data_IF_590574329569
#
_entry.id   IF_590574329569
#
_cell.length_a   1.000
_cell.length_b   1.000
_cell.length_c   1.000
_cell.angle_alpha   90.00
_cell.angle_beta   90.00
_cell.angle_gamma   90.00
#
_symmetry.space_group_name_H-M   'P 1'
#
loop_
_entity.id
_entity.type
_entity.pdbx_description
1 polymer ?
#
# COMPACT_ATOMS: atom_id res chain seq x y z
N UNK A 1 -23.74 32.01 -22.38
CA UNK A 1 -22.64 31.00 -22.49
C UNK A 1 -22.20 30.60 -20.84
N UNK A 2 -23.17 30.74 -20.09
CA UNK A 2 -22.41 30.73 -19.04
C UNK A 2 -22.90 29.58 -17.74
N UNK A 3 -23.93 28.37 -18.21
CA UNK A 3 -24.19 27.13 -18.10
C UNK A 3 -23.41 25.61 -18.29
N UNK A 4 -22.91 25.50 -19.42
CA UNK A 4 -21.82 24.85 -19.71
C UNK A 4 -20.61 24.99 -18.78
N UNK A 5 -20.19 26.16 -18.81
CA UNK A 5 -18.84 26.52 -18.18
C UNK A 5 -18.94 26.38 -16.69
N UNK A 6 -20.12 26.50 -15.95
CA UNK A 6 -20.78 26.21 -14.52
C UNK A 6 -19.99 24.72 -14.37
N UNK A 7 -20.94 23.88 -15.11
CA UNK A 7 -20.97 22.64 -15.49
C UNK A 7 -19.78 22.05 -15.07
N UNK A 8 -19.11 22.23 -16.83
CA UNK A 8 -18.01 22.13 -16.32
C UNK A 8 -16.65 22.12 -15.20
N UNK A 9 -16.90 23.14 -15.09
CA UNK A 9 -16.02 23.73 -13.30
C UNK A 9 -16.28 23.23 -12.37
N UNK A 10 -17.88 22.42 -12.07
CA UNK A 10 -18.08 21.63 -11.09
C UNK A 10 -17.53 20.06 -11.21
N UNK A 11 -17.72 19.43 -12.89
CA UNK A 11 -17.48 18.56 -12.85
C UNK A 11 -15.84 18.08 -12.69
N UNK A 12 -15.09 19.87 -13.37
CA UNK A 12 -13.48 19.15 -12.94
C UNK A 12 -13.24 19.15 -11.36
N UNK A 13 -14.09 20.34 -11.04
CA UNK A 13 -13.75 20.07 -8.85
C UNK A 13 -14.19 18.96 -8.49
N UNK A 14 -15.28 17.59 -9.09
CA UNK A 14 -15.47 16.86 -8.82
C UNK A 14 -14.18 15.70 -9.13
N UNK A 15 -13.75 15.78 -10.16
CA UNK A 15 -12.34 15.00 -10.86
C UNK A 15 -11.39 15.04 -10.14
N UNK A 16 -10.72 16.55 -9.52
CA UNK A 16 -10.13 16.98 -8.62
C UNK A 16 -9.93 16.26 -7.92
N UNK A 17 -11.32 16.40 -7.04
CA UNK A 17 -11.11 15.72 -5.28
C UNK A 17 -11.06 14.42 -5.65
N UNK A 18 -11.90 13.45 -6.63
CA UNK A 18 -11.40 11.76 -6.11
C UNK A 18 -10.04 11.70 -6.87
N UNK A 19 -9.02 12.06 -7.45
CA UNK A 19 -7.64 11.81 -8.01
C UNK A 19 -7.13 12.86 -6.98
N UNK A 20 -7.45 13.89 -6.01
CA UNK A 20 -6.28 13.85 -4.93
C UNK A 20 -6.58 12.89 -3.56
N UNK A 21 -8.08 12.58 -3.79
CA UNK A 21 -8.42 11.65 -2.63
C UNK A 21 -8.11 10.50 -2.83
N UNK A 22 -7.18 9.92 -4.34
CA UNK A 22 -7.21 8.70 -4.47
C UNK A 22 -5.59 8.70 -4.41
N UNK A 23 -5.03 9.83 -5.04
CA UNK A 23 -3.38 9.87 -4.37
C UNK A 23 -3.00 10.32 -3.24
N UNK A 24 -3.49 10.89 -2.02
CA UNK A 24 -3.48 10.51 -0.62
C UNK A 24 -3.60 9.45 0.07
N UNK A 25 -4.64 8.39 -0.37
CA UNK A 25 -4.74 7.54 -0.42
C UNK A 25 -3.94 6.38 -0.56
N UNK A 26 -2.88 6.39 -1.65
CA UNK A 26 -2.45 5.88 -2.16
C UNK A 26 -0.32 6.09 -1.24
N UNK A 27 -0.24 7.58 -1.28
CA UNK A 27 0.40 8.19 -0.63
C UNK A 27 0.44 7.57 0.91
N UNK A 28 -0.17 7.82 1.76
CA UNK A 28 -0.33 7.54 2.81
C UNK A 28 -0.59 6.20 3.29
N UNK A 29 -1.37 4.92 1.90
CA UNK A 29 -1.68 3.70 2.60
C UNK A 29 -1.09 2.70 1.88
N UNK A 30 -0.51 2.88 0.93
CA UNK A 30 0.61 2.14 -0.02
C UNK A 30 2.14 2.50 0.13
N UNK A 31 2.33 3.90 0.23
CA UNK A 31 3.59 4.40 0.37
C UNK A 31 4.00 4.30 2.01
N UNK A 32 3.69 5.34 2.76
CA UNK A 32 3.74 5.07 3.92
C UNK A 32 3.59 3.56 5.23
N UNK A 33 2.27 2.84 4.94
CA UNK A 33 2.42 1.82 5.06
C UNK A 33 2.95 0.23 4.68
N UNK A 34 3.15 0.56 3.82
CA UNK A 34 3.85 -1.04 2.88
C UNK A 34 5.18 -0.59 2.50
N UNK A 35 4.94 0.78 1.05
CA UNK A 35 6.46 0.29 0.65
C UNK A 35 7.58 0.86 0.91
N UNK A 36 7.33 1.76 2.30
CA UNK A 36 8.32 2.47 3.03
C UNK A 36 8.78 1.38 3.71
N UNK A 37 8.31 0.71 4.40
CA UNK A 37 8.98 -0.56 5.41
C UNK A 37 9.41 -1.88 4.71
N UNK A 38 8.73 -2.23 3.57
CA UNK A 38 9.20 -3.10 2.45
C UNK A 38 10.22 -2.91 1.96
N UNK A 39 10.37 -1.43 1.68
CA UNK A 39 12.24 -0.58 1.00
C UNK A 39 12.80 -0.76 2.00
N UNK A 40 12.62 -0.65 3.28
CA UNK A 40 13.86 -0.79 4.11
C UNK A 40 14.19 -2.16 5.02
N UNK A 41 13.63 -2.49 4.73
CA UNK A 41 13.69 -3.83 5.00
C UNK A 41 14.48 -4.58 3.36
N UNK A 42 14.06 -4.44 2.11
CA UNK A 42 14.71 -5.01 0.77
C UNK A 42 15.85 -4.46 1.16
N UNK A 43 16.36 -2.89 1.42
CA UNK A 43 17.50 -2.38 0.90
C UNK A 43 18.38 -2.64 1.92
N UNK A 44 17.91 -3.16 3.49
CA UNK A 44 18.68 -4.03 4.34
C UNK A 44 19.90 -5.28 4.15
N UNK A 45 18.81 -6.21 2.76
CA UNK A 45 19.57 -7.25 2.67
C UNK A 45 20.92 -7.65 1.71
N UNK A 46 21.63 -8.05 2.34
CA UNK A 46 22.83 -8.14 0.82
C UNK A 46 22.90 -8.87 -0.05
N UNK A 47 21.75 -9.46 -0.30
CA UNK A 47 20.95 -10.19 -1.56
C UNK A 47 20.62 -8.72 -2.82
N UNK A 48 20.38 -8.05 -2.43
CA UNK A 48 19.74 -6.53 -3.26
C UNK A 48 21.29 -5.83 -3.25
N UNK A 49 21.74 -5.91 -2.90
CA UNK A 49 23.28 -5.26 -3.19
C UNK A 49 23.69 -5.38 -4.63
N UNK A 50 24.00 -7.17 -3.90
CA UNK A 50 24.17 -7.83 -5.36
C UNK A 50 23.81 -7.67 -6.72
N UNK A 51 22.50 -7.44 -6.59
CA UNK A 51 21.44 -8.00 -7.62
C UNK A 51 21.74 -6.07 -8.42
N UNK A 52 21.62 -4.90 -7.49
CA UNK A 52 21.98 -3.37 -7.49
C UNK A 52 23.61 -3.63 -8.84
N UNK A 53 24.57 -4.37 -8.02
CA UNK A 53 25.55 -3.95 -9.28
C UNK A 53 25.29 -5.03 -10.51
N UNK A 54 24.75 -5.81 -10.48
CA UNK A 54 24.74 -6.71 -11.67
C UNK A 54 23.97 -5.64 -12.82
N UNK A 55 22.42 -5.27 -11.94
CA UNK A 55 21.89 -4.28 -12.84
C UNK A 55 22.80 -3.18 -13.23
N UNK A 56 23.50 -2.32 -12.41
CA UNK A 56 24.91 -1.27 -12.77
C UNK A 56 25.11 -2.01 -14.29
N UNK A 57 26.09 -3.18 -14.13
CA UNK A 57 26.35 -3.52 -15.45
C UNK A 57 25.83 -3.78 -16.24
N UNK A 58 24.35 -4.57 -16.54
CA UNK A 58 23.30 -4.56 -17.64
C UNK A 58 23.39 -3.89 -18.59
N UNK A 59 23.02 -3.72 -19.65
CA UNK A 59 22.55 -3.02 -20.98
C UNK A 59 21.44 -2.00 -20.64
N UNK A 60 21.66 -1.16 -20.73
CA UNK A 60 19.85 -0.12 -20.42
C UNK A 60 19.20 -0.77 -21.38
N UNK A 61 19.24 -1.06 -22.64
CA UNK A 61 18.17 -1.63 -23.76
C UNK A 61 17.41 -3.27 -22.91
N UNK A 62 18.37 -3.88 -22.48
CA UNK A 62 17.48 -5.28 -21.57
C UNK A 62 17.02 -4.46 -20.05
N UNK A 63 17.31 -3.69 -19.50
CA UNK A 63 17.01 -3.05 -18.35
C UNK A 63 15.10 -2.19 -18.84
N UNK A 64 15.17 -1.71 -20.12
CA UNK A 64 13.96 -0.77 -20.17
C UNK A 64 13.63 -2.45 -20.89
N UNK A 65 13.99 -3.20 -21.58
CA UNK A 65 12.59 -4.64 -21.73
C UNK A 65 12.28 -5.10 -20.37
N UNK A 66 13.00 -5.20 -19.52
CA UNK A 66 12.92 -6.13 -18.03
C UNK A 66 11.55 -5.22 -17.79
N UNK A 67 12.13 -4.06 -17.47
CA UNK A 67 11.00 -3.20 -16.71
C UNK A 67 9.76 -3.07 -17.29
N UNK A 68 10.00 -2.96 -19.06
CA UNK A 68 8.46 -2.71 -19.73
C UNK A 68 7.57 -4.15 -19.93
N UNK A 69 7.78 -5.12 -19.73
CA UNK A 69 7.89 -6.37 -19.83
C UNK A 69 6.88 -6.79 -18.02
N UNK A 70 8.05 -6.55 -16.75
CA UNK A 70 6.66 -6.11 -15.57
C UNK A 70 5.62 -5.31 -15.55
N UNK A 71 6.09 -3.94 -15.87
CA UNK A 71 5.19 -3.10 -15.88
C UNK A 71 3.71 -3.95 -16.51
N UNK A 72 3.92 -4.07 -17.86
CA UNK A 72 2.84 -4.11 -19.33
C UNK A 72 1.91 -5.09 -17.84
N UNK A 73 2.96 -6.53 -17.86
CA UNK A 73 2.43 -7.69 -16.77
C UNK A 73 1.38 -7.35 -15.82
N UNK A 74 1.87 -5.69 -14.85
CA UNK A 74 0.78 -5.71 -13.73
C UNK A 74 -0.37 -5.14 -14.26
N UNK A 75 0.07 -4.01 -15.62
CA UNK A 75 -1.07 -3.30 -15.57
C UNK A 75 -2.43 -4.44 -16.29
N UNK A 76 -1.52 -5.53 -17.27
CA UNK A 76 -2.36 -6.21 -17.66
C UNK A 76 -3.40 -7.00 -16.72
N UNK A 77 -2.51 -7.16 -15.59
CA UNK A 77 -3.26 -8.43 -14.47
C UNK A 77 -4.37 -7.35 -13.83
N UNK A 78 -3.83 -6.03 -13.87
CA UNK A 78 -5.12 -5.11 -13.32
C UNK A 78 -6.29 -4.74 -14.16
N UNK A 79 -6.11 -5.14 -15.23
CA UNK A 79 -7.38 -4.48 -16.36
C UNK A 79 -7.97 -5.92 -16.24
N UNK A 80 -7.19 -6.93 -16.52
CA UNK A 80 -8.00 -8.27 -16.47
C UNK A 80 -8.49 -8.66 -14.96
N UNK A 81 -8.06 -8.58 -13.89
CA UNK A 81 -8.97 -7.91 -12.56
C UNK A 81 -10.10 -7.57 -12.98
N UNK A 82 -10.10 -6.64 -13.40
CA UNK A 82 -11.33 -5.35 -13.65
C UNK A 82 -12.29 -6.11 -14.39
N UNK A 83 -11.96 -6.96 -15.22
CA UNK A 83 -12.69 -7.34 -15.98
C UNK A 83 -13.69 -8.65 -15.12
N UNK A 84 -13.10 -8.92 -14.57
CA UNK A 84 -13.78 -10.35 -14.22
C UNK A 84 -14.43 -9.82 -13.25
N UNK A 85 -14.49 -8.70 -12.06
CA UNK A 85 -15.04 -7.83 -11.26
C UNK A 85 -16.83 -7.40 -12.02
N UNK A 86 -16.25 -7.23 -13.43
CA UNK A 86 -17.55 -6.80 -14.61
C UNK A 86 -18.80 -8.00 -14.86
N UNK A 87 -17.56 -9.21 -14.55
CA UNK A 87 -18.33 -10.67 -15.07
C UNK A 87 -19.07 -10.99 -13.65
N UNK A 88 -18.92 -10.69 -12.68
CA UNK A 88 -19.09 -11.30 -11.40
C UNK A 88 -18.61 -11.58 -10.77
N UNK A 89 -17.34 -12.28 -11.14
CA UNK A 89 -15.99 -13.24 -10.43
C UNK A 89 -15.22 -12.55 -9.88
N UNK A 90 -15.85 -11.87 -8.48
CA UNK A 90 -15.10 -11.51 -7.86
C UNK A 90 -14.24 -12.08 -7.23
N UNK A 91 -14.00 -13.08 -7.12
CA UNK A 91 -12.73 -14.30 -6.21
C UNK A 91 -11.90 -13.73 -7.04
N UNK A 92 -12.03 -14.02 -7.82
CA UNK A 92 -10.91 -14.53 -9.57
C UNK A 92 -10.65 -12.76 -9.45
N UNK A 93 -10.98 -12.00 -9.37
CA UNK A 93 -10.79 -10.88 -9.61
C UNK A 93 -10.06 -10.17 -8.11
N UNK A 94 -10.07 -10.50 -7.39
CA UNK A 94 -9.07 -10.44 -5.77
C UNK A 94 -8.26 -11.01 -6.11
N UNK A 95 -8.30 -12.59 -6.00
CA UNK A 95 -6.91 -13.02 -6.08
C UNK A 95 -6.20 -12.29 -7.33
N UNK A 96 -6.26 -12.19 -8.77
CA UNK A 96 -5.59 -11.32 -9.50
C UNK A 96 -4.45 -9.70 -8.66
N UNK A 97 -5.85 -9.43 -8.21
CA UNK A 97 -6.06 -7.73 -7.82
C UNK A 97 -4.66 -8.01 -6.41
N UNK A 98 -4.42 -9.16 -5.60
CA UNK A 98 -3.43 -9.35 -4.45
C UNK A 98 -2.63 -9.79 -4.81
N UNK A 99 -2.54 -10.66 -6.39
CA UNK A 99 -1.18 -11.19 -6.59
C UNK A 99 -0.13 -10.47 -7.09
N UNK A 100 -0.95 -9.28 -7.92
CA UNK A 100 -0.26 -7.91 -8.47
C UNK A 100 0.54 -6.93 -7.70
N UNK A 101 0.62 -7.14 -6.00
CA UNK A 101 0.76 -6.18 -5.55
C UNK A 101 2.50 -6.04 -5.11
N UNK A 102 3.04 -7.75 -4.75
CA UNK A 102 4.52 -8.05 -5.18
C UNK A 102 5.20 -7.93 -6.32
N UNK A 103 4.37 -7.91 -7.05
CA UNK A 103 5.01 -7.82 -8.64
C UNK A 103 5.25 -6.40 -8.64
N UNK A 104 4.24 -5.30 -8.54
CA UNK A 104 4.39 -4.01 -8.39
C UNK A 104 5.47 -2.85 -7.70
N UNK A 105 5.87 -3.90 -6.30
CA UNK A 105 6.87 -3.71 -5.67
C UNK A 105 8.22 -3.70 -6.22
N UNK A 106 8.26 -5.19 -6.70
CA UNK A 106 9.06 -5.22 -7.53
C UNK A 106 9.61 -4.28 -8.57
N UNK A 107 8.50 -4.29 -9.27
CA UNK A 107 9.10 -3.24 -10.36
C UNK A 107 9.19 -1.88 -9.58
N UNK A 108 8.62 -1.07 -8.84
CA UNK A 108 9.18 0.00 -8.55
C UNK A 108 10.47 -0.27 -7.32
N UNK A 109 11.12 -1.30 -7.35
CA UNK A 109 12.04 -1.20 -6.81
C UNK A 109 13.21 -1.03 -7.57
N UNK A 110 13.22 -2.18 -9.08
CA UNK A 110 13.40 -2.56 -10.26
C UNK A 110 13.91 -0.99 -11.09
N UNK A 111 12.85 -0.11 -11.11
CA UNK A 111 12.66 1.38 -11.45
C UNK A 111 13.82 2.12 -10.41
N UNK A 112 13.62 2.13 -9.75
CA UNK A 112 14.65 3.06 -8.29
C UNK A 112 16.15 3.08 -9.12
N UNK A 113 16.39 1.57 -8.80
CA UNK A 113 17.54 1.03 -9.05
C UNK A 113 18.03 1.42 -9.83
N UNK A 114 17.63 0.97 -10.97
CA UNK A 114 17.97 1.46 -12.38
C UNK A 114 17.67 2.86 -13.19
N UNK A 115 16.92 3.56 -12.52
CA UNK A 115 16.32 5.29 -12.35
C UNK A 115 17.30 5.70 -13.64
N UNK A 116 18.88 5.97 -13.17
CA UNK A 116 19.35 6.68 -14.43
C UNK A 116 19.24 6.41 -15.54
N UNK A 117 19.71 4.70 -15.95
CA UNK A 117 19.73 4.18 -16.82
C UNK A 117 18.74 4.31 -17.82
N UNK A 118 17.30 4.15 -17.03
CA UNK A 118 15.93 4.22 -17.75
C UNK A 118 15.81 5.68 -18.06
N UNK A 119 16.18 6.75 -17.16
CA UNK A 119 15.97 7.98 -17.80
C UNK A 119 17.20 8.77 -18.53
N UNK A 120 17.97 7.82 -19.27
CA UNK A 120 19.17 7.95 -20.34
C UNK A 120 18.20 8.14 -21.36
N UNK A 121 16.61 7.46 -21.96
CA UNK A 121 16.14 7.29 -23.04
C UNK A 121 15.30 8.68 -22.90
N UNK A 122 15.42 9.29 -23.87
CA UNK A 122 14.48 10.96 -23.89
C UNK A 122 12.90 10.90 -24.04
N UNK A 123 12.72 9.96 -24.83
CA UNK A 123 11.41 9.34 -24.23
C UNK A 123 10.61 9.31 -22.78
N UNK A 124 11.74 8.06 -22.17
CA UNK A 124 11.10 7.67 -20.86
C UNK A 124 11.25 8.92 -20.15
N UNK A 125 12.32 9.49 -19.74
CA UNK A 125 12.35 10.86 -19.05
C UNK A 125 11.77 12.05 -19.36
N UNK A 126 10.63 12.30 -20.71
CA UNK A 126 9.91 13.01 -20.99
C UNK A 126 9.18 12.72 -20.31
N UNK A 127 8.14 11.47 -20.59
CA UNK A 127 7.06 10.58 -19.59
C UNK A 127 7.29 10.82 -18.26
N UNK A 128 8.47 10.48 -17.45
CA UNK A 128 8.70 10.80 -15.41
C UNK A 128 8.55 11.53 -15.48
N UNK A 129 9.11 12.84 -15.89
CA UNK A 129 9.12 14.75 -16.02
C UNK A 129 7.26 15.01 -16.02
N UNK A 130 6.51 14.24 -17.31
CA UNK A 130 5.50 14.66 -17.53
C UNK A 130 4.31 14.39 -16.21
N UNK A 131 4.56 12.74 -15.52
CA UNK A 131 3.83 12.23 -14.57
C UNK A 131 4.52 13.34 -13.47
N UNK A 132 6.07 13.51 -12.93
CA UNK A 132 5.99 13.95 -11.69
C UNK A 132 5.58 15.91 -11.90
N UNK A 133 5.39 16.43 -12.97
CA UNK A 133 4.89 17.62 -13.34
C UNK A 133 2.97 17.32 -12.66
N UNK A 134 3.02 16.45 -13.27
CA UNK A 134 1.02 16.27 -12.44
C UNK A 134 1.36 15.84 -11.47
N UNK A 135 1.77 15.30 -10.66
CA UNK A 135 2.26 14.88 -8.86
C UNK A 135 2.05 16.21 -8.40
N UNK A 136 3.05 16.97 -8.93
CA UNK A 136 3.72 18.21 -8.58
C UNK A 136 2.32 19.53 -8.04
N UNK A 137 1.78 18.94 -9.24
CA UNK A 137 0.43 19.87 -9.53
C UNK A 137 -0.64 19.35 -8.55
N UNK A 138 -0.59 18.26 -8.58
CA UNK A 138 -2.21 17.62 -7.66
C UNK A 138 -1.35 17.85 -6.07
N UNK A 139 -0.23 18.16 -5.64
CA UNK A 139 0.23 18.70 -4.37
C UNK A 139 -0.11 20.30 -3.83
N UNK A 140 0.34 20.73 -5.44
CA UNK A 140 -0.30 22.13 -5.17
C UNK A 140 -1.64 22.64 -5.19
N UNK A 141 -2.67 21.78 -5.18
CA UNK A 141 -4.12 22.27 -4.98
C UNK A 141 -4.72 22.14 -3.58
N UNK A 142 -5.29 23.23 -3.19
CA UNK A 142 -5.81 23.46 -2.43
C UNK A 142 -6.15 22.27 -1.57
N UNK A 143 -7.28 21.52 -2.11
CA UNK A 143 -7.95 20.31 -1.69
C UNK A 143 -6.94 19.46 -1.02
N UNK A 144 -5.63 19.17 -1.79
CA UNK A 144 -4.83 18.28 -1.04
C UNK A 144 -4.08 18.88 0.04
N UNK A 145 -3.59 20.13 0.35
CA UNK A 145 -3.33 20.68 1.10
C UNK A 145 -4.17 20.54 2.50
N UNK A 146 -5.60 21.37 2.16
CA UNK A 146 -6.16 21.21 3.27
C UNK A 146 -6.37 19.71 4.20
N UNK A 147 -6.83 18.72 3.01
CA UNK A 147 -7.06 17.58 2.90
C UNK A 147 -5.46 16.50 4.20
N UNK A 148 -5.31 16.98 3.24
CA UNK A 148 -3.35 16.46 4.18
C UNK A 148 -3.23 16.87 5.65
N UNK A 149 -3.43 18.04 5.96
CA UNK A 149 -3.70 18.88 7.34
C UNK A 149 -4.57 18.21 7.70
N UNK A 150 -5.86 18.42 7.22
CA UNK A 150 -6.83 17.21 8.43
C UNK A 150 -6.47 15.64 8.93
N UNK A 151 -5.79 14.92 7.56
CA UNK A 151 -5.27 13.44 8.10
C UNK A 151 -3.95 14.03 9.27
N UNK A 152 -3.28 14.75 8.95
CA UNK A 152 -2.43 14.58 9.88
C UNK A 152 -2.68 15.04 11.43
N UNK A 153 -3.87 15.93 11.41
CA UNK A 153 -4.24 16.43 12.78
C UNK A 153 -5.29 14.85 13.50
N UNK A 154 -6.06 14.40 12.17
CA UNK A 154 -6.59 13.15 12.53
C UNK A 154 -5.85 11.93 12.96
N UNK A 155 -5.16 11.89 12.82
CA UNK A 155 -3.56 10.65 13.14
C UNK A 155 -3.32 11.07 14.68
N UNK A 156 -2.93 12.35 14.75
CA UNK A 156 -2.53 12.68 16.34
C UNK A 156 -3.29 12.53 17.19
N UNK A 157 -4.56 13.61 16.96
CA UNK A 157 -5.81 12.86 17.87
C UNK A 157 -5.87 11.48 18.08
N UNK A 158 -6.02 10.42 17.05
CA UNK A 158 -5.89 8.76 17.45
C UNK A 158 -4.76 8.52 18.06
N UNK A 159 -3.56 8.94 17.60
CA UNK A 159 -2.40 8.43 18.40
C UNK A 159 -2.73 9.12 19.90
N UNK A 160 -3.62 9.95 20.62
CA UNK A 160 -3.87 10.49 21.94
C UNK A 160 -4.99 9.61 22.06
N UNK A 161 -5.97 9.42 21.88
CA UNK A 161 -6.71 9.00 22.29
C UNK A 161 -6.16 6.92 22.50
N UNK A 162 -5.58 6.76 21.49
CA UNK A 162 -5.47 5.49 21.57
C UNK A 162 -4.04 4.97 22.71
N UNK A 163 -3.55 6.11 22.94
CA UNK A 163 -2.70 6.37 24.23
C UNK A 163 -3.61 6.58 25.02
N UNK A 164 -4.56 7.42 25.55
CA UNK A 164 -5.49 7.01 27.04
C UNK A 164 -6.42 6.14 26.79
N UNK A 165 -6.74 5.58 25.99
CA UNK A 165 -7.65 4.15 26.02
C UNK A 165 -6.37 2.97 25.72
N UNK A 166 -5.76 2.65 25.76
CA UNK A 166 -4.44 2.03 26.21
C UNK A 166 -4.24 1.81 27.67
N UNK A 167 -3.70 3.44 28.00
CA UNK A 167 -3.44 3.59 29.42
C UNK A 167 -4.69 3.02 30.59
N UNK A 168 -5.84 3.80 30.30
CA UNK A 168 -7.49 3.18 30.94
C UNK A 168 -7.49 1.83 30.91
N UNK A 169 -7.72 0.73 29.88
CA UNK A 169 -8.08 -0.58 29.40
C UNK A 169 -7.03 -1.37 29.70
N UNK A 170 -5.71 -1.56 29.15
CA UNK A 170 -4.76 -2.49 29.23
C UNK A 170 -3.58 -2.03 29.86
N UNK A 171 -3.52 -1.17 31.08
CA UNK A 171 -2.47 -0.90 32.18
C UNK A 171 -2.59 -2.36 32.63
N UNK A 172 -1.64 -2.79 33.99
CA UNK A 172 -1.66 -4.22 34.67
C UNK A 172 -2.42 -4.39 35.63
N UNK A 173 -2.98 -3.29 35.88
CA UNK A 173 -3.76 -3.00 37.25
C UNK A 173 -5.37 -2.83 36.92
N UNK A 174 -5.95 -2.91 35.18
CA UNK A 174 -7.33 -2.51 35.08
C UNK A 174 -8.04 -3.95 34.69
N UNK A 175 -9.24 -3.42 34.99
CA UNK A 175 -9.60 -4.27 35.55
C UNK A 175 -9.99 -5.62 34.05
N UNK A 176 -9.94 -5.19 32.60
CA UNK A 176 -10.10 -5.49 31.31
C UNK A 176 -8.87 -6.49 30.90
N UNK A 177 -7.67 -6.04 32.08
CA UNK A 177 -6.88 -7.22 31.61
C UNK A 177 -6.40 -8.02 32.66
N UNK A 178 -7.21 -8.53 33.61
CA UNK A 178 -7.66 -9.07 34.85
C UNK A 178 -8.70 -10.29 34.10
N UNK A 179 -10.25 -9.77 33.28
CA UNK A 179 -10.86 -10.30 33.13
C UNK A 179 -10.17 -11.64 31.82
N UNK A 180 -9.54 -10.84 30.98
CA UNK A 180 -8.77 -11.46 29.99
C UNK A 180 -7.95 -12.44 30.34
N UNK A 181 -6.66 -12.31 31.39
CA UNK A 181 -6.19 -13.69 32.42
C UNK A 181 -6.71 -14.66 32.75
N UNK A 182 -8.20 -14.22 33.40
CA UNK A 182 -8.89 -14.89 33.51
C UNK A 182 -9.53 -16.11 32.81
N UNK A 183 -10.28 -15.40 31.00
CA UNK A 183 -10.62 -16.07 30.02
C UNK A 183 -9.15 -16.96 29.87
N UNK A 184 -8.48 -16.83 29.62
CA UNK A 184 -6.83 -17.42 29.34
C UNK A 184 -6.78 -18.38 29.96
N UNK A 185 -6.70 -18.55 31.05
CA UNK A 185 -6.54 -19.45 32.35
C UNK A 185 -7.69 -20.06 32.23
N UNK A 186 -8.94 -19.52 31.99
CA UNK A 186 -10.46 -20.82 31.69
C UNK A 186 -10.12 -21.32 30.46
N UNK A 187 -9.70 -20.92 29.12
CA UNK A 187 -9.43 -21.66 27.83
C UNK A 187 -8.10 -22.38 27.87
N UNK A 188 -7.10 -22.29 29.33
CA UNK A 188 -6.33 -23.61 28.99
C UNK A 188 -6.40 -24.60 30.08
N UNK A 189 -6.87 -24.45 31.09
CA UNK A 189 -7.46 -25.43 31.97
C UNK A 189 -8.56 -26.07 30.95
N UNK A 190 -9.47 -25.81 30.09
CA UNK A 190 -10.74 -26.24 29.46
C UNK A 190 -9.62 -27.32 28.38
N UNK A 191 -8.90 -26.78 27.39
CA UNK A 191 -7.73 -27.48 26.74
C UNK A 191 -7.02 -28.36 27.60
N UNK A 192 -6.57 -28.56 28.87
CA UNK A 192 -5.92 -29.39 29.64
C UNK A 192 -7.21 -30.31 30.14
N UNK A 193 -8.55 -29.88 30.60
CA UNK A 193 -9.57 -30.86 31.39
C UNK A 193 -9.87 -32.24 29.64
N UNK A 194 -10.04 -31.75 28.58
CA UNK A 194 -10.35 -31.93 27.68
C UNK A 194 -9.10 -33.48 27.17
N UNK A 195 -7.79 -32.99 27.54
CA UNK A 195 -6.59 -33.94 27.10
C UNK A 195 -6.57 -34.85 27.65
N UNK A 196 -7.39 -34.50 29.11
CA UNK A 196 -7.31 -35.37 30.31
C UNK A 196 -8.22 -36.80 30.39
N UNK A 197 -9.26 -35.92 29.44
CA UNK A 197 -10.36 -37.01 29.69
C UNK A 197 -10.67 -37.82 28.60
N UNK A 198 -9.35 -37.68 27.04
CA UNK A 198 -8.99 -38.27 26.07
C UNK A 198 -7.85 -39.51 26.33
N UNK A 199 -7.45 -39.30 27.08
CA UNK A 199 -6.47 -40.13 27.73
C UNK A 199 -6.92 -41.52 29.00
N UNK A 200 -8.05 -40.79 29.57
CA UNK A 200 -8.50 -41.64 30.65
C UNK A 200 -9.92 -42.56 29.58
N UNK A 201 -10.25 -42.62 28.94
CA UNK A 201 -10.37 -43.30 27.25
C UNK A 201 -10.19 -44.28 26.65
N UNK A 202 -8.88 -44.25 26.58
CA UNK A 202 -7.80 -45.34 26.07
C UNK A 202 -7.30 -46.05 26.59
N UNK A 203 -7.77 -46.30 27.93
CA UNK A 203 -7.09 -47.49 29.19
C UNK A 203 -8.55 -48.19 29.19
#
# INVERSE_FOLDING_TARGET
>A
MNFLQKIAQRLLLVIQFILVFLFILFEELIWEGIAKPIYNKIESLHITQKIEEKISQTNRYLILLVFLLFLFSVEGAGLLAGLFFIQGKVLFGLILYITKIPIAAFVFWLFKVSKKKLLSFLWFKWAYNKIMSGLDWLKDLEIYKSSMAMILSLKERIKKSWKKFKDKYFDKDSSFTEELKSFYNYMKNFKKNIKKRKEDKND
#
